data_IF_314327315023
#
_entry.id   IF_314327315023
#
_cell.length_a   1.000
_cell.length_b   1.000
_cell.length_c   1.000
_cell.angle_alpha   90.00
_cell.angle_beta   90.00
_cell.angle_gamma   90.00
#
_symmetry.space_group_name_H-M   'P 1'
#
loop_
_entity.id
_entity.type
_entity.pdbx_description
1 polymer ?
#
# COMPACT_ATOMS: atom_id res chain seq x y z
N UNK A 1 3.19 10.61 -17.75
CA UNK A 1 3.33 10.46 -16.31
C UNK A 1 4.57 11.79 -15.87
N UNK A 2 4.67 12.76 -16.60
CA UNK A 2 5.38 13.72 -16.20
C UNK A 2 5.59 14.68 -15.41
N UNK A 3 4.11 14.58 -14.58
CA UNK A 3 3.48 15.23 -13.24
C UNK A 3 4.10 14.73 -11.99
N UNK A 4 4.74 13.18 -12.15
CA UNK A 4 5.11 12.87 -10.64
C UNK A 4 6.73 12.21 -10.83
N UNK A 5 7.51 13.37 -11.57
CA UNK A 5 8.80 12.57 -11.93
C UNK A 5 9.39 12.57 -10.37
N UNK A 6 9.47 13.83 -9.90
CA UNK A 6 9.80 13.50 -8.69
C UNK A 6 9.75 12.57 -7.58
N UNK A 7 8.36 12.28 -7.45
CA UNK A 7 7.97 11.44 -6.61
C UNK A 7 8.48 9.88 -6.98
N UNK A 8 8.34 9.53 -8.20
CA UNK A 8 8.96 8.19 -8.94
C UNK A 8 10.39 8.02 -8.41
N UNK A 9 11.37 9.22 -8.77
CA UNK A 9 12.45 9.10 -8.26
C UNK A 9 12.76 8.90 -6.47
N UNK A 10 11.90 9.62 -5.69
CA UNK A 10 12.12 9.59 -4.16
C UNK A 10 11.80 8.07 -3.75
N UNK A 11 10.46 7.59 -4.40
CA UNK A 11 10.13 6.18 -4.11
C UNK A 11 11.27 5.52 -4.73
N UNK A 12 11.41 5.28 -6.22
CA UNK A 12 12.53 4.33 -6.35
C UNK A 12 14.05 4.84 -5.26
N UNK A 13 14.88 6.10 -4.86
CA UNK A 13 15.67 5.66 -3.72
C UNK A 13 15.06 5.00 -3.02
N UNK A 14 13.68 5.60 -2.20
CA UNK A 14 13.37 4.64 -1.22
C UNK A 14 13.68 3.34 -1.15
N UNK A 15 12.73 2.74 -2.01
CA UNK A 15 13.31 1.18 -2.49
C UNK A 15 14.33 0.54 -2.81
N UNK A 16 15.64 1.16 -2.81
CA UNK A 16 16.80 0.83 -3.75
C UNK A 16 17.75 0.63 -2.00
N UNK A 17 17.39 1.54 -1.53
CA UNK A 17 17.96 1.72 -0.21
C UNK A 17 17.41 0.93 1.28
N UNK A 18 16.41 0.23 0.39
CA UNK A 18 15.94 -0.54 1.70
C UNK A 18 15.97 -2.04 0.90
N UNK A 19 17.03 -2.29 0.13
CA UNK A 19 17.36 -3.72 -0.65
C UNK A 19 16.21 -4.18 -1.10
N UNK A 20 15.92 -2.95 -1.67
CA UNK A 20 14.89 -2.43 -3.56
C UNK A 20 13.63 -3.62 -3.12
N UNK A 21 12.83 -3.32 -2.39
CA UNK A 21 11.78 -3.58 -1.32
C UNK A 21 11.15 -2.63 -0.05
N UNK A 22 9.73 -2.50 -0.01
CA UNK A 22 9.36 -2.05 1.04
C UNK A 22 7.79 -2.25 1.02
N UNK A 23 7.20 -2.66 2.58
CA UNK A 23 5.97 -2.18 2.78
C UNK A 23 5.37 -1.56 1.79
N UNK A 24 4.18 -1.43 1.45
CA UNK A 24 3.54 -0.63 1.10
C UNK A 24 3.39 0.36 1.93
N UNK A 25 2.68 0.23 3.09
CA UNK A 25 2.42 2.08 4.19
C UNK A 25 3.70 2.47 4.39
N UNK A 26 5.03 1.53 4.77
CA UNK A 26 6.18 2.20 4.74
C UNK A 26 6.85 2.97 3.82
N UNK A 27 7.03 2.88 2.59
CA UNK A 27 6.90 3.59 1.27
C UNK A 27 6.35 4.89 1.11
N UNK A 28 4.61 4.68 1.46
CA UNK A 28 3.87 5.78 1.98
C UNK A 28 4.20 6.91 2.92
N UNK A 29 4.50 6.13 3.80
CA UNK A 29 5.31 7.26 5.03
C UNK A 29 6.49 7.73 4.97
N UNK A 30 7.27 7.16 4.11
CA UNK A 30 8.76 7.85 3.60
C UNK A 30 8.31 8.99 2.56
N UNK A 31 7.43 8.96 1.88
CA UNK A 31 7.10 9.76 0.56
C UNK A 31 6.59 10.92 1.45
N UNK A 32 5.55 10.99 2.28
CA UNK A 32 5.21 11.78 3.00
C UNK A 32 5.79 13.03 3.93
N UNK A 33 7.25 12.49 4.25
CA UNK A 33 7.92 13.26 4.83
C UNK A 33 8.95 13.90 4.05
N UNK A 34 8.75 13.84 2.59
CA UNK A 34 10.19 14.53 1.92
C UNK A 34 8.62 15.08 0.48
N UNK A 35 7.74 14.67 0.24
CA UNK A 35 6.71 15.26 -0.49
C UNK A 35 5.28 15.27 -0.12
N UNK A 36 5.24 16.28 -0.71
CA UNK A 36 2.93 16.24 -0.39
C UNK A 36 2.54 15.53 -1.43
N UNK A 37 2.06 14.63 -1.31
CA UNK A 37 1.37 13.22 -2.13
C UNK A 37 0.18 13.04 -1.60
N UNK A 38 -1.27 13.07 -1.98
CA UNK A 38 -2.48 12.30 -1.97
C UNK A 38 -2.33 10.89 -2.18
N UNK A 39 -3.03 10.06 -1.13
CA UNK A 39 -3.02 8.63 -1.10
C UNK A 39 -3.73 8.03 -2.71
N UNK A 40 -4.58 9.17 -3.48
CA UNK A 40 -5.03 8.58 -4.39
C UNK A 40 -3.68 8.66 -5.62
N UNK A 41 -2.51 9.92 -6.29
CA UNK A 41 -1.41 9.89 -6.44
C UNK A 41 -0.52 8.92 -6.09
N UNK A 42 -0.38 8.50 -4.77
CA UNK A 42 0.40 7.58 -4.51
C UNK A 42 0.12 6.20 -5.26
N UNK A 43 -1.27 5.44 -5.15
CA UNK A 43 -1.79 4.53 -5.69
C UNK A 43 -1.27 4.35 -7.15
N UNK A 44 -2.11 5.81 -7.90
CA UNK A 44 -1.80 5.61 -9.09
C UNK A 44 -0.23 5.88 -9.76
N UNK A 45 0.52 6.25 -8.96
CA UNK A 45 1.76 6.01 -9.17
C UNK A 45 3.03 4.19 -8.89
N UNK A 46 2.20 3.69 -7.84
CA UNK A 46 2.66 2.42 -7.73
C UNK A 46 2.09 1.75 -8.20
N UNK A 47 1.15 1.87 -8.77
CA UNK A 47 0.19 0.59 -9.46
C UNK A 47 0.26 0.90 -11.06
N UNK A 48 1.08 2.41 -11.58
CA UNK A 48 0.83 2.63 -13.35
C UNK A 48 2.35 2.76 -13.70
N UNK A 49 3.37 3.17 -12.34
CA UNK A 49 4.81 3.09 -12.81
C UNK A 49 5.33 1.84 -13.44
N UNK A 50 5.89 1.55 -14.58
CA UNK A 50 6.78 0.30 -14.65
C UNK A 50 7.56 -0.12 -13.97
N UNK A 51 8.07 0.90 -13.48
CA UNK A 51 9.36 0.84 -12.23
C UNK A 51 9.01 0.40 -11.09
N UNK A 52 7.88 0.02 -10.60
CA UNK A 52 7.04 -0.42 -9.65
C UNK A 52 6.59 -2.04 -9.78
N UNK A 53 6.43 -3.09 -8.73
CA UNK A 53 5.96 -4.23 -8.49
C UNK A 53 5.37 -4.04 -7.55
N UNK A 54 3.74 -4.57 -7.30
CA UNK A 54 3.17 -4.77 -5.88
C UNK A 54 3.28 -6.08 -6.38
N UNK A 55 3.71 -6.41 -4.71
CA UNK A 55 3.55 -8.06 -4.27
C UNK A 55 2.40 -8.21 -3.14
N UNK A 56 2.19 -9.24 -2.90
CA UNK A 56 1.27 -9.71 -1.38
C UNK A 56 2.10 -10.80 -0.75
N UNK A 57 2.24 -11.12 0.35
CA UNK A 57 3.11 -11.41 1.45
C UNK A 57 2.08 -12.07 2.14
N UNK A 58 1.75 -13.67 2.61
CA UNK A 58 1.07 -13.65 3.98
C UNK A 58 2.07 -12.71 4.98
N UNK A 59 1.06 -12.55 6.12
CA UNK A 59 1.52 -11.68 7.03
C UNK A 59 2.17 -12.21 8.12
N UNK A 60 3.58 -11.68 8.88
CA UNK A 60 4.43 -12.51 9.68
C UNK A 60 4.09 -13.05 10.41
N UNK A 61 2.88 -14.28 10.86
CA UNK A 61 2.54 -15.29 11.58
C UNK A 61 1.42 -16.11 11.11
N UNK A 62 2.42 -17.44 10.31
CA UNK A 62 1.38 -18.31 9.42
C UNK A 62 -0.06 -18.08 9.06
N UNK A 63 -0.22 -17.30 8.01
CA UNK A 63 -1.37 -17.18 7.26
C UNK A 63 -2.58 -16.55 7.84
N UNK A 64 -2.67 -16.66 8.83
CA UNK A 64 -3.52 -15.38 10.31
C UNK A 64 -3.53 -13.69 9.73
N UNK A 65 -2.06 -13.32 9.86
CA UNK A 65 -1.87 -11.75 9.69
C UNK A 65 -2.91 -11.19 8.33
N UNK A 66 -3.16 -9.84 8.73
CA UNK A 66 -3.20 -9.11 7.39
C UNK A 66 -2.16 -9.30 6.36
N UNK A 67 -2.34 -9.26 5.32
CA UNK A 67 -1.86 -9.59 4.14
C UNK A 67 -0.77 -8.68 4.01
N UNK A 68 0.16 -8.29 3.86
CA UNK A 68 1.63 -7.12 3.94
C UNK A 68 1.43 -6.65 2.20
N UNK A 69 1.25 -5.99 2.09
CA UNK A 69 1.56 -5.59 0.44
C UNK A 69 2.88 -4.99 0.17
N UNK A 70 3.95 -5.52 -0.57
CA UNK A 70 5.16 -4.59 -0.51
C UNK A 70 5.23 -4.31 -1.91
N UNK A 71 6.20 -3.05 -2.57
CA UNK A 71 6.09 -2.27 -3.39
C UNK A 71 7.82 -3.07 -4.01
N UNK A 72 8.04 -3.53 -4.73
CA UNK A 72 9.20 -3.91 -5.36
C UNK A 72 10.04 -2.74 -6.41
N UNK A 73 11.17 -2.24 -6.37
CA UNK A 73 11.87 -1.72 -7.71
C UNK A 73 12.26 -2.74 -8.63
N UNK A 74 12.07 -2.14 -10.21
CA UNK A 74 12.06 -2.54 -10.92
C UNK A 74 12.76 -2.04 -12.35
N UNK A 75 13.57 -2.97 -12.89
CA UNK A 75 14.20 -2.29 -14.22
C UNK A 75 14.20 -3.21 -15.39
N UNK A 76 14.57 -2.25 -16.67
CA UNK A 76 14.57 -3.11 -17.67
C UNK A 76 16.74 -3.18 -17.83
N UNK A 77 17.70 -2.19 -17.12
CA UNK A 77 18.63 -2.10 -17.44
C UNK A 77 19.43 -3.40 -16.84
N UNK A 78 20.39 -4.06 -17.86
CA UNK A 78 21.14 -4.87 -17.14
C UNK A 78 22.64 -4.30 -17.59
N UNK A 79 23.74 -5.61 -17.36
CA UNK A 79 24.89 -5.12 -17.27
C UNK A 79 25.27 -5.85 -19.04
N UNK A 80 26.36 -5.55 -19.68
CA UNK A 80 26.92 -5.36 -21.21
C UNK A 80 27.41 -7.31 -20.90
N UNK A 81 26.98 -8.52 -21.13
CA UNK A 81 28.07 -9.31 -21.28
C UNK A 81 29.37 -9.34 -22.14
N UNK A 82 29.14 -8.72 -23.33
CA UNK A 82 30.18 -8.52 -24.36
C UNK A 82 30.99 -7.13 -24.03
N UNK A 83 30.51 -6.44 -23.26
CA UNK A 83 31.26 -5.38 -22.54
C UNK A 83 32.99 -5.44 -22.55
N UNK A 84 34.20 -5.10 -23.12
CA UNK A 84 35.37 -5.33 -23.61
C UNK A 84 35.56 -6.42 -25.10
N UNK A 85 34.47 -6.55 -25.28
CA UNK A 85 34.95 -7.23 -26.54
C UNK A 85 34.68 -6.42 -27.91
N UNK A 86 35.04 -6.54 -28.45
CA UNK A 86 35.27 -5.84 -30.29
C UNK A 86 34.03 -4.93 -30.92
N UNK A 87 32.70 -5.64 -30.16
CA UNK A 87 31.53 -5.78 -30.54
C UNK A 87 30.35 -4.66 -30.02
N UNK A 88 30.92 -4.28 -29.12
CA UNK A 88 30.98 -2.70 -27.93
C UNK A 88 32.03 -1.41 -28.35
N UNK A 89 33.03 -1.83 -29.28
CA UNK A 89 33.85 -0.77 -29.20
C UNK A 89 33.63 -0.02 -30.41
N UNK A 90 32.55 -0.25 -31.44
CA UNK A 90 31.95 0.33 -32.71
C UNK A 90 31.25 0.95 -32.88
N UNK A 91 30.22 0.23 -32.14
CA UNK A 91 28.72 0.77 -32.37
C UNK A 91 27.92 1.33 -30.66
N UNK A 92 27.95 2.79 -31.21
CA UNK A 92 27.38 4.03 -30.72
C UNK A 92 26.27 3.80 -29.67
N UNK A 93 25.54 2.69 -30.30
CA UNK A 93 24.05 1.77 -29.61
C UNK A 93 24.12 0.61 -29.06
N UNK A 94 25.07 0.33 -27.59
CA UNK A 94 25.00 -1.00 -26.99
C UNK A 94 23.44 -0.21 -26.12
N UNK A 95 22.01 -1.36 -25.69
CA UNK A 95 21.76 -1.01 -24.89
C UNK A 95 21.07 -0.98 -23.40
N UNK A 96 22.65 -2.10 -23.10
CA UNK A 96 23.11 -2.19 -21.91
C UNK A 96 24.57 -1.45 -21.15
N UNK A 97 24.58 -1.67 -19.69
CA UNK A 97 25.13 -0.92 -18.81
C UNK A 97 26.78 -1.19 -18.72
N UNK A 98 27.85 -0.40 -19.36
CA UNK A 98 29.04 -1.01 -19.39
C UNK A 98 29.97 -0.44 -18.17
N UNK A 99 29.63 -1.41 -16.85
CA UNK A 99 30.23 -1.77 -15.75
C UNK A 99 30.75 -2.85 -15.54
N UNK A 100 31.83 -2.49 -14.37
CA UNK A 100 32.67 -3.50 -13.90
C UNK A 100 31.36 -4.51 -12.94
N UNK A 101 31.42 -6.12 -13.28
CA UNK A 101 30.53 -6.54 -12.39
C UNK A 101 30.94 -6.82 -10.77
N UNK A 102 32.69 -6.66 -10.80
CA UNK A 102 32.61 -6.82 -9.18
C UNK A 102 32.71 -5.44 -9.15
N UNK A 103 32.65 -4.09 -9.52
CA UNK A 103 32.24 -3.28 -8.90
C UNK A 103 31.17 -3.16 -8.48
N UNK A 104 30.08 -3.77 -9.35
CA UNK A 104 28.44 -3.94 -8.93
C UNK A 104 28.05 -4.33 -7.37
N UNK A 105 29.16 -5.76 -7.09
CA UNK A 105 29.43 -6.11 -6.35
C UNK A 105 29.92 -5.53 -4.91
N UNK A 106 30.42 -4.69 -5.05
CA UNK A 106 31.27 -3.66 -4.02
C UNK A 106 32.51 -4.31 -3.90
N UNK A 107 33.01 -5.04 -4.66
CA UNK A 107 34.63 -5.75 -3.64
C UNK A 107 35.43 -6.12 -5.56
N UNK A 108 35.10 -4.97 -6.28
CA UNK A 108 36.84 -4.97 -7.57
C UNK A 108 37.90 -4.64 -6.62
N UNK A 109 38.87 -5.94 -6.92
CA UNK A 109 40.27 -5.80 -6.55
C UNK A 109 41.06 -4.69 -7.43
N UNK A 110 40.50 -4.33 -8.57
CA UNK A 110 41.56 -3.08 -9.32
C UNK A 110 40.50 -1.92 -9.24
N UNK A 111 39.59 -1.37 -8.14
CA UNK A 111 38.90 0.13 -7.99
C UNK A 111 39.72 0.92 -7.33
N UNK A 112 40.45 0.49 -6.24
CA UNK A 112 41.40 0.95 -5.21
C UNK A 112 42.69 0.53 -5.47
N UNK A 113 43.06 -0.36 -6.47
CA UNK A 113 44.54 -0.61 -6.23
C UNK A 113 45.67 0.24 -7.44
N UNK A 114 46.75 -0.27 -7.17
CA UNK A 114 47.85 0.02 -8.18
C UNK A 114 47.53 0.36 -9.78
N UNK A 115 46.57 -0.95 -9.88
CA UNK A 115 46.16 -1.19 -11.69
C UNK A 115 45.08 -0.66 -11.86
N UNK A 116 44.47 0.12 -13.35
CA UNK A 116 42.99 0.67 -13.10
C UNK A 116 42.79 -0.94 -13.81
N UNK A 117 40.99 -1.19 -13.45
CA UNK A 117 40.50 -1.87 -14.04
C UNK A 117 40.27 -1.88 -15.08
N UNK A 118 39.87 -3.40 -15.82
CA UNK A 118 39.54 -3.08 -17.40
C UNK A 118 38.42 -2.66 -17.71
N UNK A 119 37.06 -2.52 -17.02
CA UNK A 119 35.98 -2.73 -16.98
C UNK A 119 35.84 -1.30 -16.49
N UNK A 120 34.86 -0.47 -17.05
CA UNK A 120 34.81 0.72 -16.38
C UNK A 120 34.10 0.85 -15.04
N UNK A 121 34.06 1.61 -14.16
CA UNK A 121 33.32 1.67 -12.53
C UNK A 121 33.19 3.47 -12.73
N UNK A 122 33.01 3.99 -14.00
CA UNK A 122 32.27 4.87 -13.79
C UNK A 122 30.64 5.08 -14.43
N UNK A 123 29.90 4.95 -13.56
CA UNK A 123 28.19 4.86 -13.76
C UNK A 123 27.50 5.76 -14.42
N UNK A 124 28.26 7.09 -14.52
CA UNK A 124 28.05 8.73 -15.43
C UNK A 124 28.53 8.84 -16.21
N UNK A 125 29.49 7.39 -16.87
CA UNK A 125 30.03 7.93 -18.34
C UNK A 125 28.91 7.95 -19.29
N UNK A 126 29.40 8.49 -20.28
CA UNK A 126 28.34 9.37 -21.33
C UNK A 126 27.52 8.32 -22.28
N UNK A 127 27.55 7.06 -22.01
CA UNK A 127 27.16 5.49 -22.30
C UNK A 127 26.23 5.26 -21.48
N UNK A 128 26.50 4.83 -20.27
CA UNK A 128 25.51 4.57 -19.07
C UNK A 128 24.89 5.70 -18.84
N UNK A 129 25.20 6.86 -19.05
CA UNK A 129 24.16 8.12 -18.34
C UNK A 129 23.28 8.17 -18.95
N UNK A 130 23.35 8.18 -20.76
CA UNK A 130 22.18 7.49 -21.36
C UNK A 130 21.28 7.02 -21.26
N UNK A 131 21.60 5.77 -20.98
CA UNK A 131 20.44 4.87 -20.62
C UNK A 131 20.14 4.70 -18.71
N UNK A 132 20.31 5.34 -18.19
CA UNK A 132 20.52 5.95 -16.96
C UNK A 132 19.13 7.31 -17.49
N UNK A 133 19.20 7.96 -18.15
CA UNK A 133 17.71 8.96 -18.24
C UNK A 133 16.93 8.15 -18.74
N UNK A 134 17.20 7.67 -19.94
CA UNK A 134 16.01 6.83 -20.88
C UNK A 134 15.10 6.56 -19.88
N UNK A 135 16.00 5.45 -18.86
CA UNK A 135 14.92 5.22 -17.70
C UNK A 135 14.55 5.89 -16.54
N UNK A 136 15.12 7.20 -16.10
CA UNK A 136 14.73 8.01 -15.27
C UNK A 136 15.39 7.62 -14.28
N UNK A 137 16.68 6.99 -14.28
CA UNK A 137 17.79 6.65 -12.69
C UNK A 137 18.73 7.21 -13.15
N UNK A 138 19.14 8.61 -13.31
CA UNK A 138 20.35 9.14 -13.16
C UNK A 138 20.38 9.94 -11.59
N UNK A 139 19.67 10.16 -11.01
CA UNK A 139 20.13 10.58 -9.71
C UNK A 139 20.13 9.05 -8.55
N UNK A 140 19.96 8.45 -9.23
CA UNK A 140 20.36 7.34 -7.98
C UNK A 140 21.65 7.11 -7.83
N UNK A 141 22.32 7.20 -6.31
CA UNK A 141 23.25 6.89 -5.96
C UNK A 141 23.95 4.73 -6.47
N UNK A 142 25.60 5.18 -6.53
CA UNK A 142 25.79 3.50 -6.24
C UNK A 142 25.31 2.80 -6.43
N UNK A 143 25.25 2.92 -4.59
CA UNK A 143 24.79 1.59 -3.53
C UNK A 143 22.93 1.31 -4.52
N UNK A 144 22.72 2.36 -4.22
CA UNK A 144 21.04 2.05 -4.78
C UNK A 144 20.69 1.56 -6.04
N UNK A 145 21.99 1.63 -7.34
CA UNK A 145 22.02 1.05 -8.54
C UNK A 145 22.14 -0.34 -8.30
N UNK A 146 23.31 -0.45 -7.76
CA UNK A 146 23.66 -1.64 -7.62
C UNK A 146 22.60 -3.17 -6.78
N UNK A 147 21.78 -2.18 -5.86
CA UNK A 147 21.18 -3.22 -5.31
C UNK A 147 20.00 -3.49 -6.67
N UNK A 148 19.43 -2.36 -7.67
CA UNK A 148 18.43 -2.33 -8.45
C UNK A 148 18.78 -3.28 -9.83
N UNK A 149 20.09 -3.65 -9.81
CA UNK A 149 20.72 -4.25 -10.98
C UNK A 149 20.63 -5.83 -9.89
N UNK A 150 21.22 -5.84 -9.22
CA UNK A 150 21.17 -7.08 -8.41
C UNK A 150 19.94 -7.88 -8.74
N UNK A 151 18.41 -7.03 -7.77
CA UNK A 151 17.28 -7.99 -8.23
C UNK A 151 17.08 -7.52 -9.24
N UNK A 152 17.16 -7.32 -10.74
CA UNK A 152 16.34 -7.13 -11.91
C UNK A 152 17.34 -8.01 -13.10
N UNK A 153 18.80 -8.22 -12.98
CA UNK A 153 19.59 -8.80 -13.82
C UNK A 153 19.49 -10.41 -13.24
N UNK A 154 19.02 -11.08 -14.32
CA UNK A 154 19.61 -12.95 -13.81
C UNK A 154 21.16 -13.05 -14.15
N UNK A 155 21.92 -12.39 -14.70
CA UNK A 155 23.26 -12.66 -14.72
C UNK A 155 24.24 -12.56 -13.55
N UNK A 156 23.84 -11.81 -12.50
CA UNK A 156 24.56 -11.24 -11.58
C UNK A 156 24.42 -12.09 -10.25
N UNK A 157 23.82 -13.05 -10.02
CA UNK A 157 23.21 -13.71 -8.60
C UNK A 157 23.16 -15.16 -9.25
N UNK A 158 23.36 -16.35 -7.93
CA UNK A 158 22.87 -17.67 -8.40
C UNK A 158 21.72 -17.86 -7.71
N UNK A 159 21.20 -18.63 -8.48
CA UNK A 159 19.72 -19.32 -8.28
C UNK A 159 19.63 -20.17 -7.00
N UNK A 160 18.33 -20.16 -6.63
CA UNK A 160 18.08 -21.02 -5.25
C UNK A 160 18.16 -22.36 -6.01
N UNK A 161 18.97 -23.63 -5.03
CA UNK A 161 18.73 -24.79 -5.08
C UNK A 161 17.72 -25.30 -5.03
N UNK A 162 16.98 -25.72 -5.99
CA UNK A 162 16.30 -26.83 -6.23
C UNK A 162 15.96 -28.35 -5.71
N UNK A 163 17.37 -28.68 -5.60
CA UNK A 163 17.72 -29.88 -4.83
C UNK A 163 17.84 -30.36 -3.81
N UNK A 164 18.58 -28.73 -3.15
CA UNK A 164 18.25 -28.46 -1.73
C UNK A 164 17.08 -28.64 -1.11
N UNK A 165 15.96 -27.68 -1.89
CA UNK A 165 14.34 -28.06 -1.01
C UNK A 165 13.55 -29.32 -1.34
N UNK A 166 14.33 -30.34 -1.83
CA UNK A 166 13.93 -32.03 -2.15
C UNK A 166 14.25 -32.27 -1.11
N UNK A 167 13.86 -33.42 -1.02
CA UNK A 167 14.47 -34.78 0.13
C UNK A 167 14.67 -34.53 1.82
N UNK A 168 15.07 -35.44 2.57
CA UNK A 168 14.74 -35.10 4.01
C UNK A 168 15.77 -33.89 4.95
N UNK A 169 16.04 -33.94 6.04
CA UNK A 169 16.01 -32.96 7.35
C UNK A 169 16.92 -31.79 6.66
N UNK A 170 18.23 -32.66 5.66
CA UNK A 170 19.82 -32.01 5.43
C UNK A 170 19.56 -31.12 3.85
N UNK A 171 18.08 -31.56 2.82
CA UNK A 171 18.52 -31.71 1.68
C UNK A 171 18.98 -32.65 0.92
N UNK A 172 18.14 -32.87 -0.58
CA UNK A 172 18.50 -33.86 -1.11
C UNK A 172 19.86 -33.30 -2.77
N UNK A 173 20.68 -32.35 -1.97
CA UNK A 173 21.53 -31.51 -2.83
C UNK A 173 22.67 -32.95 -2.65
N UNK A 174 23.35 -33.43 -3.31
CA UNK A 174 24.55 -34.02 -3.20
C UNK A 174 25.70 -33.51 -3.41
N UNK A 175 25.66 -32.34 -3.44
CA UNK A 175 26.88 -31.06 -3.86
C UNK A 175 27.49 -30.83 -2.41
N UNK A 176 26.07 -30.32 -1.24
CA UNK A 176 26.38 -30.12 0.03
C UNK A 176 27.05 -28.78 -0.41
N UNK A 177 28.47 -28.80 0.31
CA UNK A 177 29.44 -27.79 0.51
C UNK A 177 30.25 -27.48 -0.70
N UNK A 178 29.60 -27.95 -1.58
CA UNK A 178 30.84 -27.79 -2.93
C UNK A 178 29.39 -26.66 -4.19
N UNK A 179 27.96 -27.19 -3.45
CA UNK A 179 27.06 -26.41 -4.23
C UNK A 179 27.31 -25.33 -4.76
N UNK A 180 27.18 -24.52 -6.64
CA UNK A 180 27.56 -23.43 -6.72
C UNK A 180 26.18 -22.64 -6.54
N UNK A 181 25.16 -23.20 -6.31
CA UNK A 181 23.54 -22.64 -5.79
C UNK A 181 23.36 -22.39 -4.53
N UNK A 182 22.33 -21.38 -4.43
CA UNK A 182 21.68 -20.63 -3.08
C UNK A 182 21.30 -22.03 -2.40
N UNK A 183 21.55 -22.38 -1.05
CA UNK A 183 20.77 -23.05 -0.61
C UNK A 183 19.93 -22.67 0.62
N UNK A 184 18.97 -21.86 0.09
CA UNK A 184 17.92 -20.69 0.62
C UNK A 184 16.35 -21.71 0.89
N UNK A 185 15.58 -21.77 1.57
CA UNK A 185 14.24 -21.70 1.59
C UNK A 185 13.37 -21.69 0.79
N UNK A 186 12.87 -22.37 -0.48
CA UNK A 186 11.91 -22.20 -1.20
C UNK A 186 10.68 -21.88 -0.88
N UNK A 187 10.04 -22.14 -0.22
CA UNK A 187 9.24 -21.15 0.45
C UNK A 187 9.50 -19.74 1.34
N UNK A 188 10.54 -19.59 1.80
CA UNK A 188 10.79 -18.53 2.15
C UNK A 188 10.53 -17.70 1.28
N UNK A 189 11.46 -17.84 0.15
CA UNK A 189 12.01 -17.07 -1.02
C UNK A 189 10.48 -16.51 -1.67
N UNK A 190 9.67 -17.40 -1.61
CA UNK A 190 8.16 -17.54 -2.44
C UNK A 190 7.27 -16.37 -1.51
N UNK A 191 7.79 -16.64 -0.01
CA UNK A 191 6.83 -16.02 0.90
C UNK A 191 6.20 -16.74 2.01
N UNK A 192 5.81 -17.77 1.82
CA UNK A 192 4.68 -19.00 2.28
C UNK A 192 5.00 -19.73 3.02
N UNK A 193 6.71 -19.63 3.82
CA UNK A 193 7.02 -20.54 4.55
C UNK A 193 6.34 -20.15 6.23
N UNK A 194 5.79 -21.18 5.92
CA UNK A 194 4.72 -21.80 7.48
C UNK A 194 5.44 -22.09 8.98
N UNK A 195 7.03 -22.45 8.60
CA UNK A 195 7.83 -23.00 9.64
C UNK A 195 8.33 -21.66 10.20
N UNK A 196 8.72 -20.13 9.62
CA UNK A 196 9.26 -19.10 10.11
C UNK A 196 10.90 -19.70 10.99
N UNK A 197 11.07 -19.44 11.69
CA UNK A 197 12.16 -19.68 12.30
C UNK A 197 12.49 -21.16 12.75
N UNK A 198 11.61 -22.53 12.89
CA UNK A 198 11.55 -23.43 13.05
C UNK A 198 11.76 -24.37 11.77
N UNK A 199 11.66 -23.12 10.89
CA UNK A 199 11.85 -24.14 9.20
C UNK A 199 13.32 -24.98 9.49
N UNK A 200 13.06 -26.47 9.19
CA UNK A 200 14.42 -27.08 8.99
C UNK A 200 15.36 -26.51 7.49
N UNK A 201 14.68 -25.79 6.80
CA UNK A 201 15.51 -24.98 5.54
C UNK A 201 16.01 -23.27 6.00
N UNK A 202 17.33 -22.92 5.33
CA UNK A 202 17.47 -21.94 5.93
C UNK A 202 17.02 -20.92 5.41
N UNK A 203 16.51 -19.83 5.99
CA UNK A 203 16.22 -18.27 5.79
C UNK A 203 17.24 -17.29 5.65
N UNK A 204 18.30 -17.60 6.00
CA UNK A 204 19.98 -16.43 6.04
C UNK A 204 20.82 -17.56 5.28
N UNK A 205 21.42 -16.68 4.97
CA UNK A 205 23.11 -17.21 4.12
C UNK A 205 23.91 -18.14 5.19
N UNK A 206 24.29 -18.94 4.92
CA UNK A 206 24.96 -20.14 5.89
C UNK A 206 26.14 -19.75 5.53
N UNK A 207 27.33 -20.27 6.70
CA UNK A 207 28.46 -19.66 6.47
C UNK A 207 29.12 -20.39 5.10
N UNK A 208 28.94 -21.45 4.75
CA UNK A 208 29.44 -22.00 3.20
C UNK A 208 28.85 -21.44 1.95
N UNK A 209 27.63 -21.06 2.35
CA UNK A 209 27.32 -20.38 0.76
C UNK A 209 27.65 -18.77 0.67
N UNK A 210 28.06 -18.01 2.64
CA UNK A 210 28.70 -16.74 2.65
C UNK A 210 30.35 -16.93 1.47
N UNK A 211 30.83 -18.00 2.06
CA UNK A 211 32.31 -17.93 1.75
C UNK A 211 32.25 -18.91 -0.13
N UNK A 212 31.36 -18.86 -0.34
CA UNK A 212 31.17 -19.04 -1.91
C UNK A 212 31.42 -18.13 -2.55
N UNK A 213 29.92 -16.46 -2.34
CA UNK A 213 29.67 -15.76 -2.88
C UNK A 213 30.86 -14.85 -2.78
N UNK A 214 31.64 -14.74 -1.35
CA UNK A 214 32.81 -13.73 -1.47
C UNK A 214 34.00 -14.33 -1.97
N UNK A 215 34.25 -15.59 -2.55
CA UNK A 215 34.74 -15.92 -3.69
C UNK A 215 34.60 -15.34 -5.15
N UNK A 216 33.18 -15.33 -5.02
CA UNK A 216 32.60 -14.42 -6.58
C UNK A 216 32.58 -13.41 -6.51
N UNK A 217 33.56 -12.48 -4.98
CA UNK A 217 33.54 -11.07 -5.48
C UNK A 217 32.48 -10.34 -4.60
N UNK A 218 31.36 -10.74 -3.59
CA UNK A 218 30.18 -10.24 -3.40
C UNK A 218 30.84 -9.44 -1.98
N UNK A 219 30.42 -8.27 -1.88
CA UNK A 219 30.88 -7.91 -0.47
C UNK A 219 30.26 -8.12 0.61
N UNK A 220 30.42 -8.12 2.10
CA UNK A 220 29.76 -8.78 3.20
C UNK A 220 28.15 -8.03 3.21
N UNK A 221 28.23 -6.93 3.02
CA UNK A 221 27.22 -5.83 3.35
C UNK A 221 25.97 -6.67 1.95
N UNK A 222 26.41 -6.78 0.87
CA UNK A 222 25.35 -7.12 -0.26
C UNK A 222 25.02 -8.82 0.25
N UNK A 223 25.84 -9.51 0.63
CA UNK A 223 25.50 -11.22 0.83
C UNK A 223 24.54 -10.71 2.10
N UNK A 224 24.24 -10.02 3.07
CA UNK A 224 23.13 -9.87 4.19
C UNK A 224 21.89 -9.66 3.46
N UNK A 225 21.86 -8.64 2.50
CA UNK A 225 20.97 -8.31 1.84
C UNK A 225 20.12 -9.01 0.88
N UNK A 226 21.17 -10.63 0.80
CA UNK A 226 20.55 -11.74 -0.04
C UNK A 226 19.72 -12.05 -0.40
N UNK A 227 18.94 -12.43 1.12
CA UNK A 227 17.36 -13.43 1.32
C UNK A 227 16.87 -12.32 1.11
N UNK A 228 16.84 -11.15 1.00
CA UNK A 228 15.62 -10.16 0.67
C UNK A 228 15.63 -10.21 -0.61
N UNK A 229 16.97 -10.10 -1.44
CA UNK A 229 16.72 -9.86 -2.84
C UNK A 229 16.32 -10.54 -3.49
N UNK A 230 17.06 -12.51 -2.91
CA UNK A 230 16.36 -13.30 -3.85
C UNK A 230 14.92 -13.28 -3.84
N UNK A 231 14.37 -13.01 -2.44
CA UNK A 231 12.54 -12.90 -2.52
C UNK A 231 11.77 -11.81 -3.47
N UNK A 232 12.84 -10.39 -3.53
CA UNK A 232 12.46 -10.06 -4.66
C UNK A 232 12.87 -10.31 -6.04
N UNK A 233 13.84 -11.02 -6.62
CA UNK A 233 13.69 -11.59 -7.98
C UNK A 233 12.64 -12.94 -8.06
N UNK A 234 12.32 -13.77 -7.09
CA UNK A 234 11.55 -14.73 -7.22
C UNK A 234 10.48 -13.82 -7.70
N UNK A 235 9.50 -13.14 -7.19
CA UNK A 235 8.55 -12.24 -7.02
C UNK A 235 8.34 -11.24 -8.53
N UNK A 236 9.76 -10.53 -9.19
CA UNK A 236 10.25 -10.10 -10.40
C UNK A 236 9.79 -11.00 -11.46
N UNK A 237 10.07 -12.40 -11.14
CA UNK A 237 10.03 -13.25 -12.16
C UNK A 237 9.05 -13.77 -12.36
N UNK A 238 8.21 -14.16 -11.15
CA UNK A 238 6.51 -14.86 -11.24
C UNK A 238 6.01 -14.09 -12.06
N UNK A 239 5.32 -15.02 -12.77
CA UNK A 239 4.02 -13.63 -14.34
C UNK A 239 2.57 -13.46 -13.06
N UNK A 240 2.66 -13.81 -11.82
CA UNK A 240 1.58 -13.14 -11.42
C UNK A 240 1.29 -11.44 -11.22
N UNK A 241 1.23 -10.29 -12.14
CA UNK A 241 0.45 -9.22 -12.27
C UNK A 241 -0.35 -9.35 -11.47
N UNK A 242 -0.86 -9.61 -10.40
CA UNK A 242 -2.16 -9.39 -9.84
C UNK A 242 -2.15 -7.83 -9.22
N UNK A 243 -3.30 -7.26 -10.06
CA UNK A 243 -4.01 -5.81 -9.72
C UNK A 243 -3.85 -5.71 -7.96
N UNK A 244 -3.27 -4.89 -7.80
CA UNK A 244 -3.59 -4.42 -6.12
C UNK A 244 -4.70 -5.05 -5.56
N UNK A 245 -5.04 -5.35 -4.34
CA UNK A 245 -6.50 -6.17 -4.06
C UNK A 245 -7.09 -4.38 -3.85
N UNK A 246 -8.33 -4.65 -4.47
CA UNK A 246 -8.77 -3.36 -3.92
C UNK A 246 -9.24 -3.28 -2.54
N UNK A 247 -8.52 -3.59 -1.66
CA UNK A 247 -7.98 -3.60 -0.26
C UNK A 247 -7.69 -1.97 0.00
N UNK A 248 -7.98 -0.72 -0.86
CA UNK A 248 -7.04 0.21 -0.65
C UNK A 248 -8.95 1.00 -0.65
N UNK A 249 -10.02 0.11 -1.34
CA UNK A 249 -11.16 1.00 -1.54
C UNK A 249 -11.84 0.19 -0.94
N UNK A 250 -11.82 -1.21 -0.21
CA UNK A 250 -12.87 -2.38 0.13
C UNK A 250 -12.61 -1.59 1.95
N UNK A 251 -13.89 -0.93 2.13
CA UNK A 251 -13.87 -0.87 3.56
C UNK A 251 -13.42 -1.94 3.92
N UNK A 252 -12.35 -1.84 5.26
CA UNK A 252 -11.76 -2.96 5.97
C UNK A 252 -13.00 -3.62 7.04
N UNK A 253 -13.64 -4.98 5.93
CA UNK A 253 -13.84 -5.84 6.44
C UNK A 253 -14.12 -5.76 8.22
N UNK A 254 -13.00 -5.57 8.49
CA UNK A 254 -12.54 -5.90 9.99
C UNK A 254 -12.97 -4.97 10.61
N UNK A 255 -12.94 -3.80 10.60
CA UNK A 255 -13.93 -2.50 10.91
C UNK A 255 -15.11 -2.25 10.43
N UNK A 256 -15.98 -3.18 9.95
CA UNK A 256 -17.38 -3.51 9.92
C UNK A 256 -17.94 -3.67 11.09
N UNK A 257 -19.56 -3.79 11.49
CA UNK A 257 -20.06 -5.02 12.31
C UNK A 257 -20.58 -5.57 11.93
N UNK A 258 -20.29 -7.04 12.53
CA UNK A 258 -21.01 -8.20 11.62
C UNK A 258 -22.63 -8.06 11.96
N UNK A 259 -23.23 -7.58 10.92
CA UNK A 259 -24.77 -7.85 11.05
C UNK A 259 -25.36 -9.10 11.04
N UNK A 260 -24.62 -10.42 10.84
CA UNK A 260 -25.17 -11.90 11.70
C UNK A 260 -25.03 -12.03 12.79
N UNK A 261 -24.28 -11.14 13.58
CA UNK A 261 -23.95 -11.23 15.31
C UNK A 261 -25.09 -10.81 16.32
N UNK A 262 -25.35 -9.49 15.27
CA UNK A 262 -26.38 -8.76 15.95
C UNK A 262 -27.93 -9.22 15.67
N UNK A 263 -27.84 -10.49 14.59
CA UNK A 263 -29.00 -10.91 14.86
C UNK A 263 -29.19 -12.78 15.48
N UNK A 264 -27.86 -12.56 16.22
CA UNK A 264 -27.28 -14.13 16.83
C UNK A 264 -27.45 -15.38 16.01
N UNK A 265 -27.13 -14.92 14.01
CA UNK A 265 -27.46 -15.77 13.36
C UNK A 265 -25.82 -15.80 12.98
N UNK A 266 -24.49 -15.34 13.61
CA UNK A 266 -22.85 -15.45 12.74
C UNK A 266 -22.86 -17.16 13.05
N UNK A 267 -22.26 -17.76 12.25
CA UNK A 267 -21.46 -18.86 12.36
C UNK A 267 -20.44 -19.21 12.29
N UNK A 268 -19.42 -18.10 12.51
CA UNK A 268 -17.93 -17.59 12.43
C UNK A 268 -17.47 -17.58 13.88
N UNK A 269 -18.37 -16.95 14.53
CA UNK A 269 -18.39 -17.26 16.02
C UNK A 269 -16.27 -16.21 15.78
N UNK A 270 -15.88 -16.93 16.84
CA UNK A 270 -14.98 -15.95 16.68
C UNK A 270 -13.25 -15.74 15.61
N UNK A 271 -13.55 -16.77 15.02
CA UNK A 271 -13.28 -16.53 13.62
C UNK A 271 -13.39 -15.64 12.46
N UNK A 272 -14.68 -15.10 13.07
CA UNK A 272 -15.42 -13.73 11.97
C UNK A 272 -14.25 -12.69 11.79
N UNK A 273 -14.48 -12.30 10.56
CA UNK A 273 -13.37 -10.89 10.21
C UNK A 273 -13.84 -9.60 10.77
N UNK A 274 -15.51 -10.15 10.80
CA UNK A 274 -16.44 -8.47 11.38
C UNK A 274 -16.53 -8.65 12.40
N UNK A 275 -16.39 -7.55 13.19
CA UNK A 275 -16.44 -6.72 14.72
C UNK A 275 -18.17 -7.48 15.51
N UNK A 276 -17.62 -8.41 16.43
CA UNK A 276 -18.90 -9.00 16.76
C UNK A 276 -19.10 -7.46 18.03
N UNK A 277 -20.42 -6.73 17.27
CA UNK A 277 -20.48 -6.11 18.36
C UNK A 277 -22.25 -5.75 18.61
N UNK A 278 -22.82 -5.47 19.59
CA UNK A 278 -24.10 -5.79 19.64
C UNK A 278 -24.94 -4.20 19.40
N UNK A 279 -24.22 -3.38 19.03
CA UNK A 279 -25.09 -2.44 18.33
C UNK A 279 -24.85 -2.20 17.13
N UNK A 280 -25.39 -1.26 16.05
CA UNK A 280 -25.00 -0.97 14.74
C UNK A 280 -24.07 -0.07 14.24
N UNK A 281 -23.38 0.72 15.52
CA UNK A 281 -22.49 1.38 15.61
C UNK A 281 -21.18 1.00 16.99
N UNK A 282 -19.94 1.43 17.15
CA UNK A 282 -19.10 1.49 17.80
C UNK A 282 -18.20 2.43 18.18
N UNK A 283 -17.83 2.67 18.99
CA UNK A 283 -16.87 4.05 19.23
C UNK A 283 -15.21 3.91 19.96
N UNK A 284 -14.63 3.89 19.45
CA UNK A 284 -13.17 3.20 20.19
C UNK A 284 -12.49 4.49 20.02
N UNK A 285 -11.10 4.18 20.85
CA UNK A 285 -10.22 5.64 20.96
C UNK A 285 -8.74 4.68 20.95
N UNK A 286 -8.02 5.36 20.71
CA UNK A 286 -6.81 5.16 20.38
C UNK A 286 -5.81 4.93 21.70
N UNK A 287 -5.37 4.04 22.86
CA UNK A 287 -4.58 3.71 23.40
C UNK A 287 -3.02 3.47 23.01
N UNK A 288 -1.90 3.97 23.10
CA UNK A 288 -0.98 3.25 22.86
C UNK A 288 -1.16 2.73 21.50
N UNK A 289 -1.27 1.21 20.86
CA UNK A 289 -1.05 0.98 19.76
C UNK A 289 -2.61 0.19 19.96
N UNK A 290 -3.66 0.06 20.80
CA UNK A 290 -4.69 -0.96 20.78
C UNK A 290 -6.09 0.39 20.98
N UNK A 291 -6.92 0.02 20.08
CA UNK A 291 -8.27 0.40 20.30
C UNK A 291 -8.64 0.37 21.51
N UNK A 292 -9.96 0.85 22.11
CA UNK A 292 -10.45 0.52 23.24
C UNK A 292 -11.92 1.78 23.67
N UNK A 293 -12.54 0.56 23.67
CA UNK A 293 -14.44 1.40 23.38
C UNK A 293 -14.20 2.40 24.42
N UNK A 294 -15.34 3.27 24.41
CA UNK A 294 -15.37 4.40 24.35
C UNK A 294 -16.96 4.35 25.23
N UNK A 295 -16.92 4.73 26.41
CA UNK A 295 -17.70 4.83 27.38
C UNK A 295 -19.16 6.27 26.88
N UNK A 296 -20.21 5.54 27.29
CA UNK A 296 -21.39 6.19 27.00
C UNK A 296 -21.46 6.49 25.30
N UNK A 297 -20.72 5.46 24.41
CA UNK A 297 -21.35 5.58 23.09
C UNK A 297 -22.92 5.81 22.30
N UNK A 298 -23.59 5.99 23.53
CA UNK A 298 -24.83 6.12 22.53
C UNK A 298 -25.19 7.73 22.76
N UNK A 299 -24.27 8.15 23.55
CA UNK A 299 -24.84 9.62 23.92
C UNK A 299 -23.82 10.68 22.78
N UNK A 300 -22.58 10.13 22.78
CA UNK A 300 -21.42 10.14 21.04
C UNK A 300 -22.07 10.10 19.99
N UNK A 301 -23.03 8.95 19.70
CA UNK A 301 -23.46 8.67 18.49
C UNK A 301 -24.64 9.63 18.19
N UNK A 302 -25.92 9.87 19.36
CA UNK A 302 -26.18 10.51 19.04
C UNK A 302 -25.97 12.09 18.60
N UNK A 303 -25.36 12.05 19.59
CA UNK A 303 -24.31 13.84 19.33
C UNK A 303 -24.26 13.28 17.47
N UNK A 304 -23.45 12.74 17.09
CA UNK A 304 -22.79 12.52 15.59
C UNK A 304 -23.59 13.13 15.06
N UNK A 305 -24.94 11.85 15.20
CA UNK A 305 -25.92 12.14 14.41
C UNK A 305 -26.50 13.62 13.78
N UNK A 306 -26.73 14.39 14.26
CA UNK A 306 -27.11 15.49 14.35
C UNK A 306 -25.71 16.57 13.76
N UNK A 307 -26.08 17.04 12.43
CA UNK A 307 -25.22 17.48 11.56
C UNK A 307 -24.40 19.27 12.14
N UNK A 308 -25.04 19.69 13.21
CA UNK A 308 -25.08 21.00 13.67
C UNK A 308 -24.05 20.72 15.01
N UNK A 309 -24.14 19.77 15.69
CA UNK A 309 -22.70 19.04 16.64
C UNK A 309 -21.54 18.96 15.71
N UNK A 310 -20.67 19.43 16.59
CA UNK A 310 -19.46 19.21 15.87
C UNK A 310 -18.48 18.33 17.03
N UNK A 311 -18.88 18.83 18.05
CA UNK A 311 -18.15 17.59 19.32
C UNK A 311 -19.16 16.81 20.18
N UNK A 312 -19.33 16.12 20.81
CA UNK A 312 -20.28 15.13 21.83
C UNK A 312 -20.11 16.54 22.94
N UNK A 313 -21.33 15.84 23.70
CA UNK A 313 -21.47 16.57 25.01
C UNK A 313 -19.98 15.74 26.60
N UNK A 314 -19.39 14.63 26.09
CA UNK A 314 -18.86 14.53 27.28
C UNK A 314 -17.44 15.04 27.93
N UNK A 315 -17.02 14.52 28.86
CA UNK A 315 -15.78 15.11 29.31
C UNK A 315 -14.24 13.95 29.40
N UNK A 316 -13.34 14.43 28.25
CA UNK A 316 -13.31 15.09 27.47
C UNK A 316 -14.05 14.63 26.22
N UNK A 317 -14.37 15.78 25.19
CA UNK A 317 -15.42 15.86 24.51
C UNK A 317 -14.78 15.08 23.01
N UNK A 318 -15.49 14.68 22.07
CA UNK A 318 -14.74 14.00 21.06
C UNK A 318 -15.44 14.84 19.68
N UNK A 319 -14.39 15.26 19.45
CA UNK A 319 -14.23 16.33 18.33
C UNK A 319 -14.49 15.35 16.89
N UNK A 320 -15.57 15.85 16.27
CA UNK A 320 -16.30 14.77 14.90
C UNK A 320 -15.50 15.25 13.46
N UNK A 321 -14.65 16.43 13.49
CA UNK A 321 -14.25 16.75 12.40
C UNK A 321 -12.89 16.59 11.98
N UNK A 322 -12.16 16.39 13.62
CA UNK A 322 -10.91 15.86 13.33
C UNK A 322 -10.54 14.75 13.88
N UNK A 323 -11.85 13.60 14.45
CA UNK A 323 -12.51 12.51 14.88
C UNK A 323 -10.81 11.97 16.12
N UNK A 324 -10.86 13.30 17.24
CA UNK A 324 -10.30 12.63 17.94
C UNK A 324 -10.90 13.34 19.52
N UNK A 325 -9.89 12.90 20.36
CA UNK A 325 -10.55 12.90 22.05
C UNK A 325 -9.22 13.23 22.77
N UNK A 326 -8.72 14.41 23.39
CA UNK A 326 -8.06 15.30 24.24
C UNK A 326 -6.43 14.55 22.96
N UNK A 327 -6.90 15.37 21.89
CA UNK A 327 -5.44 14.91 20.83
C UNK A 327 -5.24 13.36 20.66
N UNK A 328 -6.12 12.15 20.73
CA UNK A 328 -5.70 11.21 20.65
C UNK A 328 -6.90 10.29 19.77
N UNK A 329 -6.34 10.29 18.72
CA UNK A 329 -7.03 9.49 17.46
C UNK A 329 -8.33 8.48 18.18
N UNK A 330 -9.48 8.91 17.55
CA UNK A 330 -11.16 7.97 17.60
C UNK A 330 -11.35 7.48 15.99
N UNK A 331 -12.10 6.60 16.09
CA UNK A 331 -12.66 5.89 14.95
C UNK A 331 -14.12 5.53 15.58
N UNK A 332 -15.12 5.55 14.62
CA UNK A 332 -16.66 5.33 14.55
C UNK A 332 -16.59 3.93 13.58
N UNK A 333 -17.02 2.46 14.20
CA UNK A 333 -17.67 1.62 13.23
C UNK A 333 -18.78 1.35 13.19
N UNK A 334 -19.58 1.15 11.93
CA UNK A 334 -20.87 0.24 11.97
C UNK A 334 -20.72 -0.89 11.03
N UNK A 335 -22.00 -1.19 10.64
CA UNK A 335 -22.72 -1.66 10.13
C UNK A 335 -22.73 -1.46 8.66
N UNK A 336 -22.99 -2.26 7.63
CA UNK A 336 -23.23 -2.13 6.13
C UNK A 336 -24.10 -1.24 6.12
N UNK A 337 -23.81 -0.69 5.10
CA UNK A 337 -24.71 0.59 4.34
C UNK A 337 -25.53 0.24 4.02
N UNK A 338 -27.28 0.85 4.43
CA UNK A 338 -28.22 0.14 4.12
C UNK A 338 -28.76 0.07 2.53
N UNK A 339 -28.05 0.98 1.52
CA UNK A 339 -28.20 0.76 0.30
C UNK A 339 -27.57 -0.46 -0.11
N UNK A 340 -26.77 -1.24 0.43
CA UNK A 340 -25.82 -2.26 -0.49
C UNK A 340 -26.86 -3.54 0.55
N UNK A 341 -27.83 -3.78 0.94
CA UNK A 341 -28.21 -4.51 1.56
C UNK A 341 -29.90 -4.56 1.21
N UNK A 342 -30.77 -5.46 0.98
CA UNK A 342 -32.62 -5.61 0.84
C UNK A 342 -32.78 -5.25 2.24
N UNK A 343 -34.02 -4.46 2.14
CA UNK A 343 -34.62 -3.67 3.04
C UNK A 343 -34.95 -4.53 4.73
N UNK A 344 -35.26 -6.20 4.38
CA UNK A 344 -35.56 -6.61 5.08
C UNK A 344 -34.09 -6.83 6.14
N UNK A 345 -33.21 -6.28 6.17
CA UNK A 345 -31.89 -5.82 7.14
C UNK A 345 -31.90 -4.74 8.00
N UNK A 346 -32.58 -4.40 8.76
CA UNK A 346 -33.37 -3.42 9.38
C UNK A 346 -31.60 -3.41 10.77
N UNK A 347 -30.69 -3.65 10.72
CA UNK A 347 -29.88 -3.20 11.70
C UNK A 347 -28.18 -2.72 10.90
N UNK A 348 -29.09 -2.50 9.64
CA UNK A 348 -27.89 -1.78 8.02
C UNK A 348 -27.85 -0.45 8.65
N UNK A 349 -26.56 0.25 8.75
CA UNK A 349 -26.65 2.11 9.02
C UNK A 349 -27.05 2.61 7.40
N UNK A 350 -28.26 3.59 7.90
CA UNK A 350 -28.58 4.48 6.84
C UNK A 350 -28.23 5.69 7.42
N UNK A 351 -27.45 6.13 5.76
CA UNK A 351 -26.57 7.49 5.61
C UNK A 351 -27.92 8.51 4.99
N UNK A 352 -27.52 9.60 6.10
CA UNK A 352 -28.51 10.86 5.56
C UNK A 352 -26.79 11.65 5.38
N UNK A 353 -27.89 12.22 4.49
CA UNK A 353 -27.13 13.80 3.59
C UNK A 353 -27.33 15.09 3.85
N UNK A 354 -26.70 15.79 4.23
CA UNK A 354 -27.14 17.28 4.41
C UNK A 354 -25.97 18.58 3.85
N UNK A 355 -27.22 19.48 3.48
CA UNK A 355 -26.29 20.72 3.22
C UNK A 355 -26.70 21.96 4.17
N UNK A 356 -25.41 22.56 4.19
CA UNK A 356 -25.76 23.77 5.55
C UNK A 356 -26.56 24.86 4.70
N UNK A 357 -27.57 25.74 5.11
CA UNK A 357 -28.14 27.04 4.82
C UNK A 357 -27.33 27.67 5.13
N UNK A 358 -27.86 29.45 4.49
CA UNK A 358 -27.23 30.28 5.04
C UNK A 358 -27.39 31.08 6.81
N UNK A 359 -28.73 30.71 7.58
CA UNK A 359 -28.67 30.42 8.49
C UNK A 359 -27.83 29.44 9.83
N UNK A 360 -27.38 28.58 9.21
CA UNK A 360 -26.60 27.69 9.49
C UNK A 360 -26.98 26.04 10.22
N UNK A 361 -28.76 26.34 9.94
CA UNK A 361 -29.65 24.77 10.10
C UNK A 361 -28.85 23.94 8.84
N UNK A 362 -28.91 22.57 9.30
CA UNK A 362 -28.83 21.66 8.30
C UNK A 362 -30.08 21.46 7.25
N UNK A 363 -29.92 20.86 6.23
CA UNK A 363 -31.33 19.96 5.18
C UNK A 363 -30.89 19.03 4.51
N UNK A 364 -31.62 17.74 5.05
CA UNK A 364 -31.60 16.80 4.46
C UNK A 364 -31.66 16.40 2.84
N UNK A 365 -31.23 15.91 1.98
CA UNK A 365 -31.40 15.93 0.70
C UNK A 365 -32.50 14.99 0.50
N UNK A 366 -33.32 15.81 -0.38
CA UNK A 366 -35.08 14.37 -0.60
C UNK A 366 -35.90 15.32 0.40
N UNK A 367 -35.37 15.77 1.32
CA UNK A 367 -36.45 16.29 1.89
C UNK A 367 -37.44 17.35 1.43
N UNK A 368 -38.36 17.67 1.89
CA UNK A 368 -39.39 19.01 1.68
C UNK A 368 -38.70 20.42 2.34
N UNK A 369 -37.50 21.38 1.32
CA UNK A 369 -37.45 22.74 2.60
C UNK A 369 -39.33 23.64 3.30
N UNK A 370 -39.11 24.45 4.09
CA UNK A 370 -40.34 25.24 4.24
C UNK A 370 -40.59 26.15 3.33
N UNK A 371 -40.17 25.73 2.10
CA UNK A 371 -40.90 26.25 0.97
C UNK A 371 -41.51 25.39 0.10
N UNK A 372 -42.03 23.96 0.67
CA UNK A 372 -42.01 22.69 0.13
C UNK A 372 -41.15 22.26 -0.98
N UNK A 373 -40.23 22.70 -1.23
CA UNK A 373 -39.10 22.13 -2.76
C UNK A 373 -38.14 21.23 -2.08
N UNK A 374 -38.25 20.45 -2.82
CA UNK A 374 -37.52 18.64 -2.64
C UNK A 374 -36.26 18.93 -3.66
N UNK A 375 -35.13 18.17 -3.56
CA UNK A 375 -33.73 18.18 -4.20
C UNK A 375 -34.11 16.73 -5.13
N UNK A 376 -33.79 17.40 -6.68
CA UNK A 376 -33.71 15.93 -7.50
C UNK A 376 -33.43 14.73 -6.79
N UNK A 377 -32.44 15.04 -5.90
CA UNK A 377 -31.55 13.95 -5.64
C UNK A 377 -31.85 13.26 -3.97
N UNK A 378 -32.21 11.94 -3.57
CA UNK A 378 -31.99 11.74 -2.25
C UNK A 378 -30.79 11.65 -1.63
N UNK A 379 -30.79 11.20 0.04
CA UNK A 379 -30.19 11.05 0.41
C UNK A 379 -29.61 9.29 -0.08
N UNK A 380 -30.49 8.46 -0.12
CA UNK A 380 -30.13 7.44 -0.68
C UNK A 380 -29.51 7.40 -2.02
N UNK A 381 -29.86 8.39 -2.62
CA UNK A 381 -29.00 8.39 -4.11
C UNK A 381 -27.83 8.86 -4.18
N UNK A 382 -27.49 9.70 -3.11
CA UNK A 382 -26.25 10.53 -3.25
C UNK A 382 -25.53 9.07 -2.33
N UNK A 383 -26.12 8.35 -1.36
CA UNK A 383 -24.94 7.16 -0.56
C UNK A 383 -24.78 6.19 -1.85
N UNK A 384 -26.03 5.88 -2.61
CA UNK A 384 -25.47 4.81 -3.64
C UNK A 384 -24.13 5.55 -4.56
N UNK A 385 -24.15 6.48 -5.12
CA UNK A 385 -23.09 7.08 -5.99
C UNK A 385 -22.10 7.24 -4.94
N UNK A 386 -21.79 7.82 -3.71
CA UNK A 386 -20.99 7.68 -3.21
C UNK A 386 -20.20 6.11 -2.44
N UNK A 387 -20.80 5.33 -2.53
CA UNK A 387 -20.17 3.97 -2.31
C UNK A 387 -19.92 3.62 -3.81
N UNK A 388 -20.42 4.02 -4.82
CA UNK A 388 -19.84 3.57 -6.29
C UNK A 388 -19.00 4.48 -6.57
N UNK A 389 -18.47 5.82 -6.75
CA UNK A 389 -17.49 6.49 -6.53
C UNK A 389 -17.55 8.10 -6.01
N UNK A 390 -16.26 7.43 -4.76
CA UNK A 390 -15.76 9.18 -4.25
C UNK A 390 -16.01 10.08 -4.52
N UNK A 391 -15.12 9.44 -5.34
CA UNK A 391 -14.80 10.90 -6.22
C UNK A 391 -15.96 12.18 -7.38
N UNK A 392 -16.90 10.92 -7.35
CA UNK A 392 -17.52 12.00 -8.83
C UNK A 392 -18.01 12.83 -7.87
N UNK A 393 -18.90 14.41 -8.76
CA UNK A 393 -19.33 15.03 -8.47
C UNK A 393 -21.04 15.05 -8.84
N UNK A 394 -21.79 15.00 -8.38
CA UNK A 394 -23.59 14.40 -8.29
C UNK A 394 -24.19 16.26 -8.71
N UNK A 395 -24.49 15.77 -9.73
CA UNK A 395 -25.45 16.94 -10.57
C UNK A 395 -27.09 16.79 -9.36
N UNK A 396 -27.45 18.19 -9.08
CA UNK A 396 -28.57 18.37 -8.29
C UNK A 396 -29.43 19.36 -8.47
N UNK A 397 -30.54 19.14 -8.32
CA UNK A 397 -31.75 20.75 -9.01
C UNK A 397 -32.67 20.55 -8.07
N UNK A 398 -32.43 21.83 -7.78
CA UNK A 398 -33.86 22.26 -6.14
C UNK A 398 -34.54 23.77 -6.67
N UNK A 399 -35.40 23.01 -7.01
CA UNK A 399 -36.10 24.53 -7.61
C UNK A 399 -36.09 24.43 -9.08
N UNK A 400 -35.90 26.18 -9.54
CA UNK A 400 -34.84 26.35 -11.14
C UNK A 400 -33.60 25.85 -10.58
N UNK A 401 -32.62 26.08 -9.68
CA UNK A 401 -31.42 26.16 -9.41
C UNK A 401 -30.88 24.76 -9.28
N UNK A 402 -29.83 24.83 -10.51
CA UNK A 402 -28.80 23.57 -10.62
C UNK A 402 -28.05 23.69 -9.59
N UNK A 403 -27.32 22.37 -8.94
CA UNK A 403 -26.17 22.75 -7.99
C UNK A 403 -25.41 21.21 -8.06
N UNK A 404 -24.15 21.51 -8.03
CA UNK A 404 -22.82 20.08 -8.01
C UNK A 404 -22.39 19.65 -7.19
N UNK A 405 -22.66 18.94 -6.42
CA UNK A 405 -22.23 18.28 -4.89
C UNK A 405 -20.91 16.85 -5.35
N UNK A 406 -19.65 18.39 -4.35
CA UNK A 406 -18.61 17.23 -4.64
C UNK A 406 -18.39 16.24 -3.28
N UNK A 407 -18.41 15.01 -3.23
CA UNK A 407 -18.11 13.94 -2.48
C UNK A 407 -16.59 14.11 -2.15
N UNK A 408 -15.67 14.97 -2.52
CA UNK A 408 -13.90 14.26 -2.25
C UNK A 408 -13.72 16.16 -1.29
N UNK A 409 -14.70 17.36 -2.10
CA UNK A 409 -14.65 18.75 -0.91
C UNK A 409 -15.48 18.64 0.28
N UNK A 410 -16.47 17.82 0.36
CA UNK A 410 -17.72 17.79 1.20
C UNK A 410 -18.74 19.07 1.20
N UNK A 411 -18.62 19.95 -0.53
CA UNK A 411 -19.45 21.02 -0.69
C UNK A 411 -20.34 20.83 -1.60
N UNK A 412 -21.53 21.32 -1.62
CA UNK A 412 -22.49 21.57 -2.43
C UNK A 412 -22.57 23.16 -3.65
N UNK A 413 -22.05 23.30 -4.52
CA UNK A 413 -21.32 24.63 -5.03
C UNK A 413 -22.68 24.78 -6.77
N UNK A 414 -22.98 25.95 -6.76
CA UNK A 414 -24.10 26.54 -7.78
C UNK A 414 -23.08 27.37 -9.46
N UNK A 415 -22.84 26.32 -10.54
CA UNK A 415 -21.76 27.11 -11.34
C UNK A 415 -22.33 28.02 -11.68
N UNK A 416 -23.98 28.95 -11.52
CA UNK A 416 -23.96 30.21 -12.47
C UNK A 416 -23.95 31.21 -11.52
N UNK A 417 -23.99 31.10 -10.04
CA UNK A 417 -23.62 32.24 -8.88
C UNK A 417 -22.80 32.33 -8.10
N UNK A 418 -21.85 30.99 -8.47
CA UNK A 418 -20.89 30.62 -7.67
C UNK A 418 -21.00 30.74 -6.33
N UNK A 419 -22.21 30.12 -5.96
CA UNK A 419 -22.33 30.19 -4.26
C UNK A 419 -21.67 28.58 -3.83
N UNK A 420 -21.21 28.48 -2.45
CA UNK A 420 -20.91 27.00 -1.87
C UNK A 420 -21.21 27.14 -0.60
N UNK A 421 -21.63 25.58 -0.50
CA UNK A 421 -22.42 25.00 0.80
C UNK A 421 -22.28 24.17 1.47
N UNK A 422 -21.36 24.53 2.77
CA UNK A 422 -21.30 22.59 2.99
C UNK A 422 -22.07 21.95 2.69
N UNK A 423 -21.75 20.31 2.58
CA UNK A 423 -22.28 19.12 2.61
C UNK A 423 -21.92 18.34 3.96
N UNK A 424 -22.70 17.80 4.55
CA UNK A 424 -22.09 16.05 5.38
C UNK A 424 -23.01 15.20 5.70
N UNK A 425 -22.32 14.38 5.79
CA UNK A 425 -22.64 13.05 6.12
C UNK A 425 -23.21 12.40 7.10
N UNK A 426 -24.26 11.93 7.87
CA UNK A 426 -23.90 11.33 8.80
C UNK A 426 -25.21 10.35 9.14
N UNK A 427 -24.92 9.46 10.66
CA UNK A 427 -26.04 7.92 10.18
C UNK A 427 -27.04 8.49 10.82
N UNK A 428 -28.46 7.85 10.47
CA UNK A 428 -29.24 7.69 11.66
C UNK A 428 -29.45 7.67 12.82
N UNK A 429 -29.68 7.65 13.41
CA UNK A 429 -29.40 7.63 14.79
C UNK A 429 -30.87 6.30 14.91
N UNK A 430 -30.15 5.49 16.29
CA UNK A 430 -30.70 4.15 16.51
C UNK A 430 -30.11 4.24 18.01
N UNK A 431 -30.92 3.90 18.96
CA UNK A 431 -30.98 3.97 20.52
C UNK A 431 -31.18 2.58 21.10
N UNK A 432 -30.64 2.11 21.52
CA UNK A 432 -30.22 1.00 22.17
C UNK A 432 -31.65 -0.32 22.55
N UNK A 433 -32.74 0.68 22.84
CA UNK A 433 -33.68 0.25 22.72
C UNK A 433 -34.64 -0.45 21.46
N UNK A 434 -34.23 0.34 20.37
CA UNK A 434 -34.64 0.01 19.11
C UNK A 434 -34.13 -0.92 18.27
N UNK A 435 -32.80 -1.81 18.81
CA UNK A 435 -31.94 -2.95 18.70
C UNK A 435 -32.30 -4.00 19.54
#
# INVERSE_FOLDING_TARGET
>A
MSGYSHEIQLATSFLCSSSGSLPLLDLHRKLLQCCHITKEEFRFIVQRCPRFQLVRGPGPAGGSGPEVCSVLAKTSLRLCSGYGWEQCSGSGCCPQLHLCKFFVYGNCRFGKGRKPCKFSHDIYSDHNFRLLRECTLQQLDAEQLFVLLLQNDPALLPEVCVHYNKGGPRGGCTFQESCTKLHLCQHFVQGDCMYGLNCKRQHTINQHSRRMLEERGLSGDIIHELPVICRNIHHLTSTATEKLPDSLCQTDERKEICLHFTRNSCRFQNECRRVHFYLPYKWEVLVGVTWTDLQHMENIERDFCDPSNTQSCGDPPVDFLTMTQASRPIRRLSTVSSVTKPPHYILTTEWLWYYRRDQGSWVEYGQPDEKQRTTSVTSRTLEEKFLSDRTTEVKVVKGQRRYVVSFKDMYQRNPKHNTKRRVCRRPRFVSVAEV
#
